data_IF_599057874284
#
_entry.id   IF_599057874284
#
_cell.length_a   1.000
_cell.length_b   1.000
_cell.length_c   1.000
_cell.angle_alpha   90.00
_cell.angle_beta   90.00
_cell.angle_gamma   90.00
#
_symmetry.space_group_name_H-M   'P 1'
#
loop_
_entity.id
_entity.type
_entity.pdbx_description
1 polymer ?
#
# COMPACT_ATOMS: atom_id res chain seq x y z
N UNK A 1 0.34 42.37 22.81
CA UNK A 1 1.65 41.95 22.69
C UNK A 1 1.19 40.66 21.54
N UNK A 2 1.83 40.84 20.62
CA UNK A 2 0.96 39.93 19.40
C UNK A 2 1.92 39.19 19.47
N UNK A 3 1.73 37.55 19.82
CA UNK A 3 2.39 36.43 19.53
C UNK A 3 1.12 35.17 19.48
N UNK A 4 0.66 35.41 18.03
CA UNK A 4 -0.09 34.22 17.43
C UNK A 4 1.02 32.95 17.23
N UNK A 5 0.32 31.94 18.13
CA UNK A 5 0.55 30.88 17.62
C UNK A 5 0.61 30.26 16.10
N UNK A 6 2.04 30.15 15.73
CA UNK A 6 2.33 29.68 14.39
C UNK A 6 3.19 28.14 14.45
N UNK A 7 2.48 27.22 15.33
CA UNK A 7 3.61 25.91 15.19
C UNK A 7 2.31 25.00 14.67
N UNK A 8 1.49 25.35 14.55
CA UNK A 8 -0.02 24.01 14.79
C UNK A 8 0.07 23.43 12.98
N UNK A 9 0.88 23.87 12.09
CA UNK A 9 0.57 23.41 10.71
C UNK A 9 1.42 22.61 10.33
N UNK A 10 2.65 22.70 10.33
CA UNK A 10 3.98 22.12 9.93
C UNK A 10 3.81 20.43 10.39
N UNK A 11 3.87 20.26 12.14
CA UNK A 11 3.55 18.94 12.48
C UNK A 11 2.81 18.19 12.52
N UNK A 12 1.62 18.83 12.04
CA UNK A 12 -0.11 17.81 11.65
C UNK A 12 0.53 17.17 10.34
N UNK A 13 0.93 17.85 9.36
CA UNK A 13 1.47 17.14 7.63
C UNK A 13 2.91 16.61 7.49
N UNK A 14 3.44 16.60 8.75
CA UNK A 14 4.46 15.95 8.24
C UNK A 14 3.97 14.42 9.34
N UNK A 15 3.60 14.37 10.25
CA UNK A 15 2.54 13.07 10.61
C UNK A 15 1.77 12.74 9.54
N UNK A 16 1.33 13.28 9.09
CA UNK A 16 0.01 12.75 8.00
C UNK A 16 0.80 12.00 6.97
N UNK A 17 2.11 12.61 6.46
CA UNK A 17 2.59 12.26 5.73
C UNK A 17 3.04 11.03 5.95
N UNK A 18 3.65 10.79 7.44
CA UNK A 18 4.66 9.41 7.36
C UNK A 18 4.00 8.40 7.50
N UNK A 19 2.43 8.78 8.32
CA UNK A 19 1.32 7.70 8.57
C UNK A 19 1.01 7.38 7.09
N UNK A 20 0.94 8.49 6.11
CA UNK A 20 0.61 7.26 4.64
C UNK A 20 1.75 6.74 4.09
N UNK A 21 2.67 7.17 4.24
CA UNK A 21 3.64 6.19 3.83
C UNK A 21 3.97 5.11 4.42
N UNK A 22 3.82 5.44 5.47
CA UNK A 22 3.37 3.57 6.41
C UNK A 22 2.33 2.86 6.21
N UNK A 23 1.06 3.39 5.40
CA UNK A 23 -0.03 2.80 5.05
C UNK A 23 0.46 2.16 3.73
N UNK A 24 1.16 2.68 2.59
CA UNK A 24 1.72 2.46 1.38
C UNK A 24 2.80 1.14 1.70
N UNK A 25 3.53 1.34 2.68
CA UNK A 25 3.98 0.61 2.70
C UNK A 25 3.63 -1.05 2.86
N UNK A 26 3.05 -1.01 3.83
CA UNK A 26 2.08 -2.13 4.46
C UNK A 26 1.19 -3.04 3.60
N UNK A 27 0.41 -1.93 2.70
CA UNK A 27 -0.13 -2.57 1.38
C UNK A 27 0.99 -3.15 0.39
N UNK A 28 1.74 -2.88 0.04
CA UNK A 28 2.73 -3.62 -0.73
C UNK A 28 3.71 -4.08 -0.45
N UNK A 29 3.51 -4.23 1.17
CA UNK A 29 3.98 -5.98 1.76
C UNK A 29 3.39 -7.03 1.78
N UNK A 30 1.87 -6.19 1.63
CA UNK A 30 0.90 -7.29 1.24
C UNK A 30 0.49 -7.95 0.14
N UNK A 31 0.88 -7.14 -0.94
CA UNK A 31 0.85 -7.63 -2.40
C UNK A 31 1.98 -8.42 -2.63
N UNK A 32 3.45 -7.97 -2.25
CA UNK A 32 4.01 -8.97 -1.91
C UNK A 32 4.18 -10.02 -1.41
N UNK A 33 3.52 -10.00 -0.54
CA UNK A 33 3.84 -11.64 0.46
C UNK A 33 2.50 -12.46 -0.66
N UNK A 34 1.78 -11.71 -0.79
CA UNK A 34 0.38 -12.63 -1.92
C UNK A 34 1.39 -13.23 -2.95
N UNK A 35 2.11 -12.52 -3.97
CA UNK A 35 2.96 -12.94 -5.22
C UNK A 35 4.26 -13.91 -4.55
N UNK A 36 4.44 -13.94 -3.11
CA UNK A 36 5.44 -15.25 -3.11
C UNK A 36 4.55 -15.99 -2.67
N UNK A 37 3.60 -16.03 -1.97
CA UNK A 37 2.26 -17.41 -1.72
C UNK A 37 2.01 -17.79 -3.37
N UNK A 38 1.42 -17.46 -4.35
CA UNK A 38 1.40 -17.30 -5.77
C UNK A 38 2.65 -18.55 -6.31
N UNK A 39 3.98 -17.76 -6.10
CA UNK A 39 4.97 -18.60 -6.68
C UNK A 39 5.36 -19.83 -5.75
N UNK A 40 5.09 -19.98 -4.59
CA UNK A 40 5.00 -20.89 -3.54
C UNK A 40 3.75 -22.48 -4.15
N UNK A 41 3.00 -21.66 -4.77
CA UNK A 41 1.82 -22.37 -5.42
C UNK A 41 2.91 -23.16 -6.93
N UNK A 42 2.68 -22.53 -7.28
CA UNK A 42 3.67 -23.20 -9.01
C UNK A 42 4.47 -24.24 -8.25
N UNK A 43 5.92 -23.63 -7.27
CA UNK A 43 6.69 -24.23 -6.61
C UNK A 43 6.46 -25.79 -6.01
N UNK A 44 5.19 -26.08 -5.22
CA UNK A 44 5.17 -27.13 -5.13
C UNK A 44 3.79 -27.87 -5.30
N UNK A 45 3.01 -27.11 -6.60
CA UNK A 45 2.15 -28.11 -6.83
C UNK A 45 2.43 -28.86 -8.36
N UNK A 46 2.79 -29.95 -8.91
CA UNK A 46 3.43 -30.08 -9.83
C UNK A 46 2.65 -30.39 -10.89
N UNK A 47 0.87 -30.61 -10.73
CA UNK A 47 -0.09 -30.30 -11.92
C UNK A 47 -0.50 -28.79 -12.20
N UNK A 48 -0.18 -28.94 -13.55
CA UNK A 48 -0.83 -27.31 -13.48
C UNK A 48 -1.65 -26.84 -13.64
N UNK A 49 -2.79 -27.77 -14.10
CA UNK A 49 -4.11 -27.50 -13.62
C UNK A 49 -5.08 -27.40 -12.18
N UNK A 50 -3.94 -28.04 -11.11
CA UNK A 50 -4.64 -27.98 -10.14
C UNK A 50 -3.65 -26.60 -9.54
N UNK A 51 -2.69 -26.35 -9.91
CA UNK A 51 -2.04 -24.88 -9.74
C UNK A 51 -2.86 -24.13 -10.34
N UNK A 52 -3.17 -23.91 -11.44
CA UNK A 52 -4.29 -22.83 -11.97
C UNK A 52 -5.64 -22.78 -11.25
N UNK A 53 -5.76 -23.77 -11.05
CA UNK A 53 -7.74 -23.73 -9.96
C UNK A 53 -6.98 -23.61 -8.74
N UNK A 54 -5.89 -23.84 -7.89
CA UNK A 54 -5.56 -22.47 -6.63
C UNK A 54 -5.36 -21.26 -6.86
N UNK A 55 -4.56 -20.75 -7.92
CA UNK A 55 -4.13 -19.51 -8.36
C UNK A 55 -5.64 -18.93 -8.19
N UNK A 56 -6.59 -19.14 -9.87
CA UNK A 56 -7.53 -18.45 -9.86
C UNK A 56 -9.00 -18.46 -8.85
N UNK A 57 -8.83 -19.51 -7.55
CA UNK A 57 -10.24 -19.82 -7.31
C UNK A 57 -9.63 -18.55 -5.80
N UNK A 58 -8.60 -19.08 -5.15
CA UNK A 58 -8.21 -18.25 -4.32
C UNK A 58 -7.17 -17.14 -4.36
N UNK A 59 -6.22 -17.04 -5.35
CA UNK A 59 -4.91 -16.03 -5.34
C UNK A 59 -5.58 -14.38 -6.17
N UNK A 60 -6.07 -15.17 -7.18
CA UNK A 60 -6.46 -14.08 -7.99
C UNK A 60 -7.52 -12.79 -7.15
N UNK A 61 -8.66 -13.41 -6.25
CA UNK A 61 -9.16 -12.55 -6.02
C UNK A 61 -8.28 -11.61 -4.84
N UNK A 62 -7.59 -12.45 -4.06
CA UNK A 62 -6.63 -11.45 -3.28
C UNK A 62 -5.67 -10.72 -3.94
N UNK A 63 -5.11 -10.91 -4.69
CA UNK A 63 -4.05 -10.28 -5.40
C UNK A 63 -4.57 -9.07 -5.90
N UNK A 64 -6.04 -9.21 -6.31
CA UNK A 64 -6.94 -8.11 -6.98
C UNK A 64 -7.25 -7.29 -5.84
N UNK A 65 -7.26 -7.74 -5.21
CA UNK A 65 -7.99 -7.03 -3.35
C UNK A 65 -6.76 -6.00 -3.00
N UNK A 66 -5.37 -6.54 -2.90
CA UNK A 66 -4.43 -6.15 -2.57
C UNK A 66 -3.80 -5.04 -3.68
N UNK A 67 -3.86 -5.24 -4.84
CA UNK A 67 -3.73 -4.39 -5.56
C UNK A 67 -4.34 -3.45 -5.76
N UNK A 68 -5.50 -3.37 -5.67
CA UNK A 68 -6.84 -2.22 -5.47
C UNK A 68 -6.10 -1.39 -4.76
N UNK A 69 -5.81 -1.65 -3.53
CA UNK A 69 -5.94 -1.19 -1.70
C UNK A 69 -4.20 -0.84 -2.00
N UNK A 70 -3.28 -1.28 -2.59
CA UNK A 70 -1.83 -0.67 -3.16
C UNK A 70 -1.95 0.48 -3.64
N UNK A 71 -2.67 0.13 -4.79
CA UNK A 71 -2.98 1.58 -5.59
C UNK A 71 -3.31 2.79 -5.04
N UNK A 72 -5.10 2.79 -4.31
CA UNK A 72 -5.24 3.86 -3.36
C UNK A 72 -4.11 4.55 -2.41
N UNK A 73 -3.39 3.50 -1.82
CA UNK A 73 -2.60 3.69 -0.63
C UNK A 73 -0.95 4.82 -1.24
N UNK A 74 -0.23 3.98 -2.34
CA UNK A 74 0.35 4.75 -3.48
C UNK A 74 -0.46 6.59 -3.97
N UNK A 75 -1.49 6.29 -4.33
CA UNK A 75 -2.55 7.65 -4.37
C UNK A 75 -2.47 8.34 -3.47
N UNK A 76 -2.67 7.91 -2.29
CA UNK A 76 -2.96 8.99 -0.73
C UNK A 76 -1.49 9.25 -0.41
N UNK A 77 -0.74 8.32 -0.57
CA UNK A 77 0.94 9.10 -0.29
C UNK A 77 1.10 10.13 -0.99
N UNK A 78 1.28 10.26 -2.74
CA UNK A 78 1.33 11.30 -3.65
C UNK A 78 0.37 12.46 -3.08
N UNK A 79 -0.72 12.43 -3.31
CA UNK A 79 -1.65 13.69 -2.60
C UNK A 79 -0.75 14.43 -1.51
N UNK A 80 -0.41 13.79 -0.43
CA UNK A 80 -0.02 14.04 0.66
C UNK A 80 1.75 14.72 0.91
N UNK A 81 2.36 14.27 -0.51
CA UNK A 81 3.29 14.57 -0.67
C UNK A 81 2.98 15.71 -1.31
N UNK A 82 2.39 16.19 -2.25
CA UNK A 82 1.57 16.98 -2.85
C UNK A 82 1.52 18.10 -2.07
N UNK A 83 0.62 18.12 -0.74
CA UNK A 83 0.20 19.01 -0.23
C UNK A 83 1.02 19.47 0.60
N UNK A 84 1.91 18.43 1.00
CA UNK A 84 3.25 18.57 2.53
C UNK A 84 4.13 19.87 1.50
N UNK A 85 4.45 19.55 -0.02
CA UNK A 85 5.30 20.45 -0.70
C UNK A 85 4.84 21.95 -1.41
N UNK A 86 3.77 22.03 -1.55
CA UNK A 86 2.71 23.19 -1.71
C UNK A 86 2.52 23.96 -0.76
N UNK A 87 2.61 23.80 0.28
CA UNK A 87 2.71 24.13 1.82
C UNK A 87 4.44 24.77 2.49
N UNK A 88 5.38 24.69 1.81
CA UNK A 88 6.46 25.47 1.70
C UNK A 88 6.59 26.79 0.98
#
# INVERSE_FOLDING_TARGET
MNEQFKEGKGQNKESLLNQKHTECVAALDEENRIMREIDNVFANTPDSEEADRILLKKYAPLLRESMDRSSEAIKAWLDAVKEASEAK
#
